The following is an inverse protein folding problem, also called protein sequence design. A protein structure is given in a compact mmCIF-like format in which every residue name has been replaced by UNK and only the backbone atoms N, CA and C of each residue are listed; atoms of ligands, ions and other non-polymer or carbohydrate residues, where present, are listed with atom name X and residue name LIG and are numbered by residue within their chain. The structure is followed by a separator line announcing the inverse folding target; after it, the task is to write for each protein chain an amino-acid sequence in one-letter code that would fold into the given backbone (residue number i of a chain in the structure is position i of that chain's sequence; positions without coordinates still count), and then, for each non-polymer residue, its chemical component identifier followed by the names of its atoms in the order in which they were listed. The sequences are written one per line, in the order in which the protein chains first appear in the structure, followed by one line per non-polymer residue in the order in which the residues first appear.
data_IF_950127277071
#
_entry.id   IF_950127277071
#
_cell.length_a   1.000
_cell.length_b   1.000
_cell.length_c   1.000
_cell.angle_alpha   90.00
_cell.angle_beta   90.00
_cell.angle_gamma   90.00
#
_symmetry.space_group_name_H-M   'P 1'
#
loop_
_entity.id
_entity.type
_entity.pdbx_description
1 polymer ?
#
# COMPACT_ATOMS: atom_id res chain seq x y z
N UNK A 1 -17.06 -21.05 8.48
CA UNK A 1 -15.92 -21.26 9.30
C UNK A 1 -14.84 -20.26 9.03
N UNK A 2 -14.12 -19.38 9.90
CA UNK A 2 -12.43 -18.75 9.71
C UNK A 2 -11.64 -19.29 10.21
N UNK A 3 -10.66 -19.69 9.42
CA UNK A 3 -9.10 -20.16 9.39
C UNK A 3 -8.67 -18.88 10.14
N UNK A 4 -7.93 -19.10 11.59
CA UNK A 4 -7.26 -18.16 12.12
C UNK A 4 -6.08 -19.16 12.50
N UNK A 5 -5.27 -18.51 12.53
CA UNK A 5 -3.52 -18.75 13.20
C UNK A 5 -3.14 -17.80 14.29
N UNK A 6 -2.89 -18.59 15.92
CA UNK A 6 -2.51 -17.62 16.89
C UNK A 6 -1.24 -17.25 16.80
N UNK A 7 -0.61 -16.37 16.75
CA UNK A 7 0.79 -15.90 17.18
C UNK A 7 1.23 -15.88 18.52
N UNK A 8 2.17 -15.87 19.00
CA UNK A 8 2.96 -15.91 19.95
C UNK A 8 2.98 -14.52 20.32
N UNK A 9 3.26 -13.49 19.59
CA UNK A 9 3.75 -11.91 19.70
C UNK A 9 3.00 -10.66 18.48
N UNK A 10 2.07 -10.11 18.98
CA UNK A 10 1.30 -8.92 18.23
C UNK A 10 2.17 -8.79 16.44
N UNK A 11 2.97 -8.08 16.68
CA UNK A 11 4.02 -7.89 15.73
C UNK A 11 3.99 -8.88 14.76
N UNK A 12 3.86 -10.38 15.30
CA UNK A 12 4.08 -11.55 14.09
C UNK A 12 3.44 -11.93 13.27
N UNK A 13 1.69 -11.03 14.55
CA UNK A 13 0.42 -11.28 13.78
C UNK A 13 0.27 -10.48 12.24
N UNK A 14 0.62 -9.01 12.61
CA UNK A 14 0.66 -8.11 11.48
C UNK A 14 1.64 -8.22 10.34
N UNK A 15 2.89 -8.79 10.74
CA UNK A 15 3.78 -9.51 9.78
C UNK A 15 3.14 -10.40 9.17
N UNK A 16 2.59 -10.99 9.89
CA UNK A 16 2.14 -12.40 9.10
C UNK A 16 1.03 -11.88 7.69
N UNK A 17 0.26 -11.23 8.44
CA UNK A 17 -0.98 -10.91 7.42
C UNK A 17 0.05 -9.90 6.49
N UNK A 18 0.72 -8.79 6.17
CA UNK A 18 1.68 -8.15 5.54
C UNK A 18 2.27 -9.60 4.76
N UNK A 19 2.74 -10.29 4.71
CA UNK A 19 3.43 -11.45 4.54
C UNK A 19 2.45 -12.27 3.24
N UNK A 20 0.98 -12.29 4.08
CA UNK A 20 0.14 -12.25 3.13
C UNK A 20 -0.27 -11.99 1.98
N UNK A 21 -0.70 -10.45 2.33
CA UNK A 21 -1.10 -9.49 1.30
C UNK A 21 0.00 -9.04 0.26
N UNK A 22 1.40 -9.03 0.83
CA UNK A 22 2.64 -9.34 -0.64
C UNK A 22 2.06 -10.56 -1.18
N UNK A 23 1.86 -11.51 -0.89
CA UNK A 23 1.75 -13.33 -1.52
C UNK A 23 0.82 -13.64 -2.64
N UNK A 24 -0.25 -12.94 -2.22
CA UNK A 24 -1.75 -13.20 -2.55
C UNK A 24 -2.65 -11.67 -3.61
N UNK A 25 -1.68 -10.76 -3.52
CA UNK A 25 -2.42 -9.32 -3.70
C UNK A 25 -3.36 -8.90 -3.01
N UNK A 26 -4.06 -9.83 -2.35
CA UNK A 26 -4.97 -9.47 -0.83
C UNK A 26 -4.86 -8.57 0.21
N UNK A 27 -5.85 -8.14 1.00
CA UNK A 27 -5.26 -7.78 2.07
C UNK A 27 -5.32 -8.46 3.39
N UNK A 28 -4.10 -8.46 3.84
CA UNK A 28 -3.98 -9.27 5.39
C UNK A 28 -5.02 -8.51 6.33
N UNK A 29 -5.42 -9.89 7.11
CA UNK A 29 -6.18 -9.67 8.04
C UNK A 29 -5.46 -9.76 9.37
N UNK A 30 -5.31 -8.91 10.88
CA UNK A 30 -4.92 -9.43 12.12
C UNK A 30 -5.79 -8.86 13.32
N UNK A 31 -6.37 -9.83 14.42
CA UNK A 31 -7.03 -8.82 15.28
C UNK A 31 -6.05 -8.91 16.59
N UNK A 32 -6.13 -7.69 17.14
CA UNK A 32 -5.20 -7.62 18.47
C UNK A 32 -5.61 -7.23 19.58
N UNK A 33 -5.71 -7.69 21.30
CA UNK A 33 -6.44 -7.24 22.24
C UNK A 33 -6.17 -5.53 22.24
N UNK A 34 -6.33 -4.59 22.86
CA UNK A 34 -6.49 -3.30 23.11
C UNK A 34 -4.65 -3.20 24.37
N UNK A 35 -4.70 -1.88 24.07
CA UNK A 35 -3.26 -1.44 25.04
C UNK A 35 -2.07 -2.39 24.09
N UNK A 36 -1.20 -2.76 25.37
CA UNK A 36 -0.04 -3.58 24.59
C UNK A 36 0.15 -4.04 23.63
N UNK A 37 -1.07 -5.11 23.29
CA UNK A 37 -1.50 -6.01 22.36
C UNK A 37 -1.32 -4.78 20.95
N UNK A 38 -2.31 -3.98 21.04
CA UNK A 38 -2.33 -2.88 20.13
C UNK A 38 -1.34 -2.24 19.56
N UNK A 39 -0.73 -2.02 20.48
CA UNK A 39 1.06 -1.14 20.56
C UNK A 39 2.06 -1.90 19.91
N UNK A 40 1.78 -3.38 20.33
CA UNK A 40 3.05 -4.21 19.28
C UNK A 40 2.31 -4.28 18.07
N UNK A 41 1.47 -3.78 17.84
CA UNK A 41 1.17 -3.97 16.39
C UNK A 41 1.55 -2.96 15.22
N UNK A 42 2.20 -1.93 15.92
CA UNK A 42 1.90 -0.61 15.34
C UNK A 42 3.49 -0.68 14.40
N UNK A 43 4.64 -1.57 14.77
CA UNK A 43 5.52 -1.65 13.61
C UNK A 43 5.30 -2.19 12.16
N UNK A 44 4.55 -3.66 12.23
CA UNK A 44 3.53 -4.18 11.53
C UNK A 44 2.79 -2.65 10.55
N UNK A 45 2.19 -2.13 10.75
CA UNK A 45 1.01 -1.29 10.56
C UNK A 45 2.22 -0.15 9.89
N UNK A 46 3.43 0.31 11.20
CA UNK A 46 3.93 1.36 9.83
C UNK A 46 4.70 0.92 8.61
N UNK A 47 5.55 -0.80 8.86
CA UNK A 47 6.09 -0.95 7.61
C UNK A 47 5.32 -1.46 6.21
N UNK A 48 3.93 -1.53 6.52
CA UNK A 48 2.75 -1.87 6.01
C UNK A 48 2.57 -0.68 4.69
N UNK A 49 2.75 0.53 5.71
CA UNK A 49 2.41 2.14 5.38
C UNK A 49 3.21 2.32 4.27
N UNK A 50 4.42 2.01 4.82
CA UNK A 50 5.88 2.40 4.05
C UNK A 50 6.00 1.74 2.83
N UNK A 51 5.25 0.68 2.67
CA UNK A 51 5.63 -0.19 1.53
C UNK A 51 4.32 -0.66 1.00
N UNK A 52 2.87 0.10 1.10
CA UNK A 52 1.98 0.36 0.24
C UNK A 52 0.95 -0.94 -0.07
N UNK A 53 1.57 -1.94 1.38
CA UNK A 53 0.56 -3.02 1.95
C UNK A 53 -0.82 -2.56 1.82
N UNK A 54 -1.72 -3.71 1.32
CA UNK A 54 -3.51 -3.58 1.58
C UNK A 54 -3.34 -4.88 3.21
N UNK A 55 -3.53 -3.39 4.24
CA UNK A 55 -3.45 -4.17 5.44
C UNK A 55 -5.10 -4.03 6.29
N UNK A 56 -5.48 -5.19 7.09
CA UNK A 56 -6.71 -3.94 7.83
C UNK A 56 -6.66 -4.95 9.57
N UNK A 57 -6.23 -4.23 9.95
CA UNK A 57 -5.70 -4.39 11.65
C UNK A 57 -7.00 -4.09 12.66
N UNK A 58 -7.30 -4.80 13.14
CA UNK A 58 -8.45 -4.91 14.07
C UNK A 58 -7.88 -4.96 15.77
N UNK A 59 -8.30 -3.93 15.82
CA UNK A 59 -8.04 -3.61 17.46
C UNK A 59 -8.72 -3.75 18.41
N UNK A 60 -8.64 -4.19 20.05
CA UNK A 60 -9.74 -3.94 21.32
C UNK A 60 -9.38 -3.18 21.33
N UNK A 61 -10.11 -2.06 21.78
CA UNK A 61 -10.21 -1.50 23.00
C UNK A 61 -11.02 -1.46 24.80
N UNK A 62 -10.67 -0.69 25.21
CA UNK A 62 -11.02 -0.23 26.80
C UNK A 62 -13.49 0.10 26.64
N UNK A 63 -13.70 -0.16 27.45
CA UNK A 63 -15.26 -0.07 27.19
C UNK A 63 -15.21 2.09 27.07
N UNK A 64 -16.17 2.16 26.45
CA UNK A 64 -16.05 3.20 25.90
C UNK A 64 -16.48 4.62 27.00
N UNK A 65 -16.87 3.69 27.97
CA UNK A 65 -16.95 4.89 29.31
C UNK A 65 -15.23 5.38 30.00
N UNK A 66 -14.09 4.46 29.75
CA UNK A 66 -12.89 4.43 29.85
C UNK A 66 -12.21 5.24 29.01
N UNK A 67 -12.68 5.19 28.24
CA UNK A 67 -11.52 6.18 26.90
C UNK A 67 -11.24 7.24 27.67
N UNK A 68 -10.07 7.91 27.28
CA UNK A 68 -9.61 9.24 28.20
C UNK A 68 -9.40 9.09 29.60
N UNK A 69 -9.39 8.09 30.28
CA UNK A 69 -9.64 8.39 31.37
C UNK A 69 -8.43 6.94 32.31
N UNK A 70 -7.55 6.84 31.15
CA UNK A 70 -5.95 6.12 31.72
C UNK A 70 -6.67 4.62 32.54
N UNK A 71 -8.09 4.23 31.80
CA UNK A 71 -7.96 2.94 31.99
C UNK A 71 -7.16 1.86 31.85
N UNK A 72 -7.42 0.30 32.47
CA UNK A 72 -6.04 -0.32 32.27
C UNK A 72 -6.30 -0.92 31.26
N UNK A 73 -5.59 -1.14 30.24
CA UNK A 73 -5.03 -1.65 29.08
C UNK A 73 -5.67 -0.30 27.93
N UNK A 74 -5.83 0.86 28.37
CA UNK A 74 -6.26 1.60 27.23
C UNK A 74 -5.27 2.21 26.67
N UNK A 75 -4.77 2.53 25.64
CA UNK A 75 -4.38 3.13 24.21
C UNK A 75 -5.17 4.01 23.56
N UNK A 76 -5.08 5.15 23.17
CA UNK A 76 -5.31 6.26 21.84
C UNK A 76 -4.50 5.17 20.29
N UNK A 77 -5.39 4.55 20.20
CA UNK A 77 -4.98 3.64 18.78
C UNK A 77 -5.04 4.65 17.86
N UNK A 78 -5.97 5.51 17.50
CA UNK A 78 -6.79 6.44 16.51
C UNK A 78 -5.41 7.56 16.63
N UNK A 79 -5.23 8.52 17.43
CA UNK A 79 -3.62 9.22 17.57
C UNK A 79 -2.40 8.66 17.09
N UNK A 80 -2.24 7.26 17.49
CA UNK A 80 -1.07 6.64 17.39
C UNK A 80 -0.88 6.26 15.94
N UNK A 81 -2.33 5.96 15.20
CA UNK A 81 -2.12 4.90 13.61
C UNK A 81 -1.96 6.08 12.86
N UNK A 82 -2.74 7.41 12.90
CA UNK A 82 -2.84 8.42 12.05
C UNK A 82 -1.68 8.90 11.29
N UNK A 83 -0.55 8.65 11.55
CA UNK A 83 0.26 9.32 10.61
C UNK A 83 0.98 7.61 9.88
N UNK A 84 0.67 6.56 10.15
CA UNK A 84 0.89 5.49 9.97
C UNK A 84 0.10 4.63 9.26
N UNK A 85 -1.22 4.89 8.91
CA UNK A 85 -2.11 4.49 7.79
C UNK A 85 -2.76 5.45 6.63
N UNK A 86 -3.95 4.63 6.01
CA UNK A 86 -4.38 5.56 5.14
C UNK A 86 -5.71 6.34 5.74
N UNK A 87 -6.14 5.04 6.46
CA UNK A 87 -7.19 5.56 7.65
C UNK A 87 -7.38 4.82 8.97
N UNK A 88 -8.14 5.20 9.93
CA UNK A 88 -8.67 4.81 10.89
C UNK A 88 -9.61 4.86 11.43
N UNK A 89 -10.54 3.60 12.03
CA UNK A 89 -11.85 3.98 12.69
C UNK A 89 -12.11 3.53 14.24
N UNK A 90 -12.53 4.33 14.99
CA UNK A 90 -13.16 4.14 16.04
C UNK A 90 -14.30 3.42 16.13
N UNK A 91 -15.13 2.77 16.64
CA UNK A 91 -16.54 2.45 16.41
C UNK A 91 -16.99 2.68 17.81
N UNK A 92 -18.43 3.46 17.30
CA UNK A 92 -19.05 3.55 18.21
C UNK A 92 -20.64 3.14 18.50
N UNK A 93 -21.11 2.56 17.49
CA UNK A 93 -22.50 1.93 17.32
C UNK A 93 -22.17 0.71 16.64
N UNK A 94 -22.44 -0.82 17.03
CA UNK A 94 -22.30 -2.06 16.98
C UNK A 94 -22.84 -2.28 14.72
N UNK A 95 -23.68 -1.30 14.51
CA UNK A 95 -24.82 -1.94 13.69
C UNK A 95 -23.38 -0.80 12.58
N UNK A 96 -22.46 0.06 12.77
CA UNK A 96 -21.88 0.33 11.82
C UNK A 96 -20.54 -0.08 11.50
N UNK A 97 -20.44 -1.27 12.08
CA UNK A 97 -19.42 -2.32 12.06
C UNK A 97 -18.96 -3.01 10.25
N UNK A 98 -20.70 -3.16 10.30
CA UNK A 98 -20.35 -4.11 8.19
C UNK A 98 -20.08 -3.34 7.44
N UNK A 99 -20.23 -1.51 7.53
CA UNK A 99 -19.83 -0.60 6.74
C UNK A 99 -18.17 -0.12 6.99
N UNK A 100 -18.04 -0.09 8.15
CA UNK A 100 -16.89 0.50 8.57
C UNK A 100 -15.76 -0.84 7.76
N UNK A 101 -16.22 -2.08 7.89
CA UNK A 101 -15.41 -3.59 7.40
C UNK A 101 -15.23 -3.08 6.35
N UNK A 102 -16.67 -2.82 5.40
CA UNK A 102 -16.10 -2.87 3.72
C UNK A 102 -15.76 -1.50 2.83
N UNK A 103 -15.70 -0.50 4.00
CA UNK A 103 -15.27 0.92 3.61
C UNK A 103 -13.46 1.27 4.12
N UNK A 104 -13.04 0.02 5.01
CA UNK A 104 -11.71 -0.50 5.49
C UNK A 104 -11.13 -1.48 4.37
N UNK A 105 -11.81 -2.54 3.80
CA UNK A 105 -10.70 -3.25 2.40
C UNK A 105 -11.16 -2.31 1.24
N UNK A 106 -12.02 -1.19 1.21
CA UNK A 106 -12.10 -0.83 0.04
C UNK A 106 -10.37 0.44 -0.16
N UNK A 107 -11.01 1.39 1.13
CA UNK A 107 -9.85 2.14 1.13
C UNK A 107 -8.12 1.18 1.43
N UNK A 108 -8.07 0.30 2.15
CA UNK A 108 -6.70 -0.51 1.98
C UNK A 108 -6.27 -0.68 0.39
N UNK A 109 -7.33 -1.20 -0.48
CA UNK A 109 -6.60 -2.12 -1.50
C UNK A 109 -7.17 -1.18 -2.93
N UNK A 110 -7.91 0.28 -2.61
CA UNK A 110 -7.52 0.97 -3.79
C UNK A 110 -6.68 2.35 -3.66
N UNK A 111 -6.43 3.08 -4.79
CA UNK A 111 -5.39 3.59 -5.20
C UNK A 111 -4.25 3.32 -4.46
N UNK A 112 -3.12 4.47 -4.43
CA UNK A 112 -2.06 4.05 -2.75
C UNK A 112 -2.55 2.60 -2.34
N UNK A 113 -2.17 1.41 -1.98
CA UNK A 113 -2.70 0.33 -1.06
C UNK A 113 -1.90 0.61 0.26
N UNK A 114 -2.61 0.35 1.38
CA UNK A 114 -1.84 0.93 2.62
C UNK A 114 -2.93 -0.05 3.73
N UNK A 115 -2.30 0.26 5.01
CA UNK A 115 -3.29 -0.30 6.13
C UNK A 115 -4.39 0.66 6.47
N UNK A 116 -5.47 -0.09 6.86
CA UNK A 116 -6.50 0.50 7.61
C UNK A 116 -6.55 -0.20 9.07
N UNK A 117 -6.90 0.85 10.00
CA UNK A 117 -7.50 0.16 11.54
C UNK A 117 -8.68 0.25 11.35
N UNK A 118 -9.12 -0.56 12.62
CA UNK A 118 -10.68 -0.54 13.43
C UNK A 118 -10.41 -1.08 14.76
N UNK A 119 -10.55 0.19 15.41
CA UNK A 119 -10.63 0.16 17.03
C UNK A 119 -12.11 -0.24 17.69
N UNK A 120 -12.53 -1.07 18.16
CA UNK A 120 -13.29 -1.63 18.33
C UNK A 120 -13.70 -2.13 20.30
N UNK A 121 -14.28 -0.80 20.67
CA UNK A 121 -14.48 -0.32 22.10
C UNK A 121 -15.40 -2.03 22.33
N UNK A 122 -15.33 -2.33 23.85
CA UNK A 122 -15.42 -3.85 24.33
C UNK A 122 -16.83 -3.73 24.61
N UNK A 123 -17.17 -3.06 25.03
CA UNK A 123 -19.12 -3.04 25.28
C UNK A 123 -19.79 -2.64 23.72
N UNK A 124 -19.40 -2.58 22.53
CA UNK A 124 -19.71 -2.44 21.09
C UNK A 124 -19.48 -3.64 20.69
N UNK A 125 -18.27 -4.32 20.98
CA UNK A 125 -17.71 -5.55 20.35
C UNK A 125 -18.72 -6.47 21.12
N UNK A 126 -19.74 -6.48 22.10
CA UNK A 126 -20.89 -7.39 22.82
C UNK A 126 -21.92 -6.96 22.66
N UNK A 127 -22.19 -5.54 21.61
CA UNK A 127 -23.68 -5.74 21.25
C UNK A 127 -24.38 -6.97 20.27
N UNK A 128 -25.84 -6.98 20.84
CA UNK A 128 -26.38 -7.31 20.23
C UNK A 128 -27.23 -6.71 19.11
N UNK A 129 -26.95 -6.57 17.70
CA UNK A 129 -27.59 -6.00 16.86
C UNK A 129 -28.67 -6.87 16.10
N UNK A 130 -29.87 -6.44 15.45
CA UNK A 130 -30.81 -7.37 14.39
C UNK A 130 -30.11 -6.49 12.81
N UNK A 131 -29.55 -7.76 11.84
CA UNK A 131 -28.61 -7.03 11.10
C UNK A 131 -29.73 -7.66 10.26
N UNK A 132 -30.60 -6.89 9.85
CA UNK A 132 -31.56 -6.82 8.13
C UNK A 132 -30.48 -6.77 7.00
N UNK A 133 -30.29 -7.96 6.48
CA UNK A 133 -29.30 -8.25 5.05
C UNK A 133 -28.24 -7.29 5.33
N UNK A 134 -27.32 -7.70 5.88
CA UNK A 134 -25.86 -6.18 6.05
C UNK A 134 -24.93 -6.85 4.73
N UNK A 135 -25.66 -6.95 3.66
CA UNK A 135 -24.74 -7.15 2.46
C UNK A 135 -25.67 -6.48 1.33
N UNK A 136 -26.50 -6.27 1.28
CA UNK A 136 -27.12 -5.52 0.05
C UNK A 136 -27.05 -3.83 -0.01
N UNK A 137 -26.77 -3.89 1.07
CA UNK A 137 -26.59 -1.68 0.55
C UNK A 137 -25.42 -1.40 1.50
N UNK A 138 -24.13 -2.35 0.97
CA UNK A 138 -23.01 -1.81 1.30
C UNK A 138 -22.11 -1.85 -0.16
N UNK A 139 -22.25 -0.94 -0.98
CA UNK A 139 -22.09 -0.50 -2.44
C UNK A 139 -20.42 -0.35 -1.78
N UNK A 140 -18.90 -0.75 -3.49
CA UNK A 140 -17.43 -0.59 -2.75
C UNK A 140 -17.70 0.91 -2.97
N UNK A 141 -17.15 1.83 -1.82
CA UNK A 141 -16.82 2.67 -1.27
C UNK A 141 -17.76 3.80 -2.15
N UNK A 142 -18.59 3.45 -2.37
CA UNK A 142 -19.37 4.87 -3.34
C UNK A 142 -19.85 6.41 -2.15
N UNK A 143 -19.80 6.05 -1.46
CA UNK A 143 -20.00 7.47 -0.60
C UNK A 143 -18.74 7.87 0.67
N UNK A 144 -17.41 7.53 0.08
CA UNK A 144 -16.34 8.39 1.07
C UNK A 144 -16.17 9.56 0.65
N UNK A 145 -16.33 10.86 1.46
CA UNK A 145 -16.62 12.08 0.99
C UNK A 145 -14.67 12.37 0.86
N UNK A 146 -14.27 13.03 -0.39
CA UNK A 146 -13.01 13.25 -0.50
C UNK A 146 -12.26 12.51 -1.07
N UNK A 147 -12.48 11.05 -1.10
CA UNK A 147 -11.79 10.11 -1.80
C UNK A 147 -12.43 9.48 -2.76
N UNK A 148 -11.14 9.78 -3.81
CA UNK A 148 -11.62 9.18 -5.35
C UNK A 148 -10.18 8.74 -5.67
N UNK A 149 -10.16 7.37 -5.52
CA UNK A 149 -8.75 6.52 -6.51
C UNK A 149 -8.98 6.36 -7.48
N UNK A 150 -9.51 6.89 -8.58
CA UNK A 150 -10.04 6.43 -9.87
C UNK A 150 -8.82 7.76 -10.68
N UNK A 151 -7.45 7.59 -11.49
CA UNK A 151 -6.86 8.84 -12.05
C UNK A 151 -6.28 8.58 -13.43
N UNK A 152 -7.85 8.84 -14.54
CA UNK A 152 -7.89 8.78 -15.80
C UNK A 152 -6.71 9.27 -16.11
N UNK A 153 -6.16 8.61 -17.62
CA UNK A 153 -5.28 9.57 -18.14
C UNK A 153 -5.74 10.52 -19.07
N UNK A 154 -4.99 11.81 -18.75
CA UNK A 154 -5.26 12.52 -19.80
C UNK A 154 -4.57 13.14 -21.26
N UNK A 155 -5.48 12.56 -22.29
CA UNK A 155 -5.10 12.58 -24.03
C UNK A 155 -3.89 13.51 -23.70
N UNK A 156 -3.81 15.04 -23.78
CA UNK A 156 -2.90 16.10 -23.70
C UNK A 156 -1.30 15.44 -22.89
N UNK A 157 -1.37 15.15 -21.71
CA UNK A 157 -0.60 14.43 -20.88
C UNK A 157 0.11 13.18 -21.69
N UNK A 158 -0.94 12.45 -22.31
CA UNK A 158 -0.13 11.17 -22.63
C UNK A 158 0.73 11.98 -23.94
N UNK A 159 -0.17 12.55 -24.87
CA UNK A 159 0.72 13.23 -26.19
C UNK A 159 1.86 13.70 -25.84
N UNK A 160 2.31 14.48 -24.73
CA UNK A 160 3.48 14.62 -24.05
C UNK A 160 4.33 14.08 -24.06
N UNK A 161 4.10 12.75 -23.22
CA UNK A 161 4.88 11.83 -22.96
C UNK A 161 5.30 10.80 -24.14
N UNK A 162 4.61 10.69 -25.02
CA UNK A 162 4.82 10.20 -26.32
C UNK A 162 6.29 10.98 -27.54
N UNK A 163 5.78 12.48 -26.89
CA UNK A 163 6.52 13.33 -28.04
C UNK A 163 8.36 13.43 -27.13
N UNK A 164 7.78 13.37 -25.83
CA UNK A 164 9.52 13.06 -25.07
C UNK A 164 9.91 11.86 -25.32
N UNK A 165 9.36 10.87 -25.58
CA UNK A 165 10.03 9.20 -25.88
C UNK A 165 10.30 9.53 -27.35
N UNK A 166 9.66 10.52 -28.28
CA UNK A 166 10.44 10.41 -29.64
C UNK A 166 11.49 11.05 -29.41
N UNK A 167 11.76 12.53 -28.69
CA UNK A 167 13.25 12.84 -28.44
C UNK A 167 14.13 12.81 -28.30
N UNK A 168 14.26 11.54 -27.30
CA UNK A 168 14.85 10.75 -26.20
C UNK A 168 15.95 10.16 -26.85
N UNK A 169 17.52 9.90 -26.51
CA UNK A 169 17.97 9.35 -27.14
C UNK A 169 18.71 8.05 -26.13
N UNK A 170 18.07 8.40 -24.41
CA UNK A 170 18.85 7.57 -23.87
C UNK A 170 17.52 7.34 -22.60
N UNK A 171 16.23 6.96 -23.52
CA UNK A 171 14.90 6.56 -22.11
C UNK A 171 15.41 5.30 -21.21
N UNK A 172 14.99 5.78 -19.99
CA UNK A 172 14.58 4.50 -19.27
C UNK A 172 13.64 4.12 -18.31
N UNK A 173 12.72 3.04 -18.06
CA UNK A 173 11.71 2.69 -17.59
C UNK A 173 12.72 2.27 -15.81
N UNK A 174 11.93 3.21 -15.05
CA UNK A 174 11.62 2.56 -13.48
C UNK A 174 10.54 1.86 -13.14
N UNK A 175 10.66 0.49 -13.38
CA UNK A 175 9.64 -0.19 -12.28
C UNK A 175 9.41 -0.18 -11.13
N UNK A 176 8.32 -0.09 -9.96
CA UNK A 176 8.46 0.00 -9.14
C UNK A 176 6.88 -1.02 -8.38
N UNK A 177 7.15 -1.22 -7.20
CA UNK A 177 6.01 -1.85 -6.79
C UNK A 177 4.38 -1.71 -7.39
N UNK A 178 3.85 -0.55 -7.24
CA UNK A 178 2.80 -0.13 -8.18
C UNK A 178 2.38 -0.90 -9.35
N UNK A 179 3.31 -1.28 -10.43
CA UNK A 179 3.12 -2.39 -11.69
C UNK A 179 2.42 -3.40 -11.35
N UNK A 180 3.09 -4.29 -10.18
CA UNK A 180 2.56 -5.66 -9.31
C UNK A 180 1.59 -5.21 -9.04
N UNK A 181 1.23 -3.88 -8.06
CA UNK A 181 -0.32 -3.38 -7.89
C UNK A 181 -1.14 -3.46 -8.37
N UNK A 182 -0.96 -3.04 -9.86
CA UNK A 182 -1.92 -3.11 -11.10
C UNK A 182 -2.26 -4.13 -11.29
N UNK A 183 -1.52 -4.71 -11.49
CA UNK A 183 -1.46 -6.53 -12.49
C UNK A 183 -0.86 -6.12 -14.03
N UNK A 184 0.09 -4.53 -14.21
CA UNK A 184 0.45 -4.32 -15.35
C UNK A 184 1.65 -4.87 -15.90
N UNK A 185 1.89 -5.82 -15.39
CA UNK A 185 3.31 -6.67 -15.81
C UNK A 185 3.46 -7.01 -17.36
N UNK A 186 2.50 -7.13 -17.73
CA UNK A 186 1.87 -7.62 -19.16
C UNK A 186 1.64 -6.60 -20.02
N UNK A 187 1.61 -5.47 -19.57
CA UNK A 187 1.56 -3.98 -20.28
C UNK A 187 2.94 -3.30 -20.40
N UNK A 188 3.37 -3.27 -19.19
CA UNK A 188 5.05 -3.23 -19.15
C UNK A 188 5.90 -3.78 -19.90
N UNK A 189 5.72 -5.13 -20.35
CA UNK A 189 6.46 -5.82 -20.98
C UNK A 189 6.35 -5.22 -22.73
N UNK A 190 5.09 -5.28 -22.95
CA UNK A 190 4.69 -4.88 -24.19
C UNK A 190 5.03 -2.95 -24.70
N UNK A 191 5.00 -2.39 -23.86
CA UNK A 191 5.60 -0.84 -24.18
C UNK A 191 6.91 -0.93 -23.88
N UNK A 192 7.92 -1.81 -23.18
CA UNK A 192 9.18 -1.72 -23.39
C UNK A 192 9.68 -2.48 -24.68
N UNK A 193 9.04 -3.32 -24.90
CA UNK A 193 9.34 -3.86 -26.24
C UNK A 193 9.36 -3.08 -27.35
N UNK A 194 7.65 -2.18 -27.75
CA UNK A 194 7.41 -1.65 -28.66
C UNK A 194 8.61 -0.48 -28.48
N UNK A 195 8.65 0.05 -27.31
CA UNK A 195 9.60 1.83 -27.93
C UNK A 195 11.20 0.58 -27.58
N UNK A 196 11.64 -0.44 -27.22
CA UNK A 196 12.59 -0.54 -26.94
C UNK A 196 13.91 0.61 -25.92
N UNK A 197 13.04 0.17 -24.48
CA UNK A 197 13.86 0.96 -24.07
C UNK A 197 13.43 -0.14 -22.29
N UNK A 198 15.33 0.19 -21.75
CA UNK A 198 15.46 -0.56 -21.09
C UNK A 198 14.51 -0.33 -19.85
N UNK A 199 14.49 -1.61 -18.96
CA UNK A 199 13.82 -1.52 -17.54
C UNK A 199 14.66 -1.77 -16.67
N UNK A 200 14.60 -1.11 -15.39
CA UNK A 200 15.54 -1.07 -14.03
C UNK A 200 14.51 -1.08 -13.05
N UNK A 201 14.49 -2.36 -11.99
CA UNK A 201 13.08 -2.76 -11.02
C UNK A 201 13.88 -1.99 -9.66
N UNK A 202 12.59 -1.16 -9.18
CA UNK A 202 12.98 -1.48 -7.96
C UNK A 202 12.72 -2.32 -7.02
N UNK A 203 13.64 -2.22 -5.69
CA UNK A 203 13.53 -3.76 -4.83
C UNK A 203 12.19 -4.41 -5.10
N UNK A 204 11.33 -3.49 -4.44
CA UNK A 204 9.83 -4.23 -4.56
C UNK A 204 8.94 -3.96 -5.78
N UNK A 205 10.15 -3.28 -6.45
CA UNK A 205 9.63 -4.08 -8.30
C UNK A 205 10.14 -4.94 -8.68
N UNK A 206 10.94 -6.12 -8.25
CA UNK A 206 11.62 -7.46 -8.69
C UNK A 206 10.21 -8.14 -8.95
N UNK A 207 10.06 -8.71 -9.99
CA UNK A 207 9.01 -9.23 -10.84
C UNK A 207 8.22 -8.68 -11.61
N UNK A 208 8.09 -7.57 -11.62
CA UNK A 208 6.95 -6.75 -13.02
C UNK A 208 7.80 -6.60 -14.11
N UNK A 209 9.09 -6.99 -14.55
CA UNK A 209 9.50 -7.16 -15.64
C UNK A 209 10.25 -8.52 -16.34
N UNK A 210 10.10 -9.68 -17.01
CA UNK A 210 11.29 -10.29 -16.82
C UNK A 210 12.75 -10.69 -16.49
N UNK A 211 12.81 -10.89 -15.68
CA UNK A 211 15.05 -10.99 -15.47
C UNK A 211 15.78 -11.68 -16.63
N UNK A 212 15.35 -12.36 -17.81
CA UNK A 212 15.87 -12.59 -18.41
C UNK A 212 15.73 -12.36 -19.97
N UNK A 213 14.99 -11.08 -19.72
CA UNK A 213 14.78 -10.42 -20.82
C UNK A 213 15.92 -9.28 -21.98
N UNK A 214 15.90 -9.14 -22.62
CA UNK A 214 17.55 -8.25 -23.17
C UNK A 214 17.10 -6.80 -22.70
N UNK A 215 16.31 -6.53 -22.43
CA UNK A 215 16.04 -4.64 -21.86
C UNK A 215 15.80 -4.99 -20.48
N UNK A 216 15.99 -5.96 -19.95
CA UNK A 216 15.78 -6.07 -18.49
C UNK A 216 17.76 -5.71 -17.93
N UNK A 217 17.55 -4.48 -16.93
CA UNK A 217 18.78 -4.35 -16.67
C UNK A 217 18.74 -4.63 -15.42
N UNK A 218 17.82 -4.92 -14.33
CA UNK A 218 17.83 -5.41 -12.68
C UNK A 218 17.54 -4.73 -11.95
N UNK A 219 18.26 -4.46 -10.85
CA UNK A 219 17.85 -3.50 -9.97
C UNK A 219 18.23 -2.52 -9.59
N UNK A 220 17.73 -1.10 -9.83
CA UNK A 220 18.73 -0.17 -8.99
C UNK A 220 18.40 0.28 -7.83
N UNK A 221 19.22 1.18 -7.64
CA UNK A 221 19.35 1.86 -6.31
C UNK A 221 20.49 1.55 -5.46
N UNK A 222 20.19 1.99 -3.74
CA UNK A 222 21.59 1.77 -2.84
C UNK A 222 22.41 0.28 -3.26
N UNK A 223 21.35 -0.69 -3.16
CA UNK A 223 21.88 -2.34 -3.39
C UNK A 223 21.58 -2.39 -5.00
N UNK A 224 21.65 -1.85 -6.05
CA UNK A 224 21.47 -2.36 -7.64
C UNK A 224 22.65 -2.23 -8.17
N UNK A 225 22.84 -3.15 -9.32
CA UNK A 225 23.40 -2.99 -9.96
C UNK A 225 24.42 -2.00 -10.62
N UNK A 226 25.80 -2.20 -10.67
CA UNK A 226 26.29 -0.93 -11.27
C UNK A 226 25.64 -0.39 -12.57
N UNK A 227 25.62 -1.35 -13.62
CA UNK A 227 24.46 -1.00 -14.98
C UNK A 227 23.11 -0.47 -14.80
N UNK A 228 22.51 -0.92 -13.88
CA UNK A 228 21.38 -0.01 -13.70
C UNK A 228 21.43 1.22 -13.06
N UNK A 229 22.53 1.43 -12.19
CA UNK A 229 22.81 3.17 -11.66
C UNK A 229 23.16 3.81 -12.54
N UNK A 230 24.05 3.27 -13.71
CA UNK A 230 24.45 3.97 -14.60
C UNK A 230 23.79 4.68 -15.53
N UNK A 231 22.77 3.61 -15.76
CA UNK A 231 21.47 3.67 -16.95
C UNK A 231 20.50 4.99 -16.34
N UNK A 232 20.14 5.23 -15.03
CA UNK A 232 19.68 5.86 -14.48
C UNK A 232 20.19 7.31 -14.20
N UNK A 233 21.71 7.31 -14.08
CA UNK A 233 22.28 8.57 -13.68
C UNK A 233 22.50 9.44 -15.30
N UNK A 234 22.35 8.53 -16.51
CA UNK A 234 22.59 8.81 -17.74
C UNK A 234 21.48 9.32 -18.60
N UNK A 235 20.41 8.68 -18.27
CA UNK A 235 19.26 8.68 -19.22
C UNK A 235 19.30 10.49 -18.89
N UNK A 236 18.52 10.51 -20.34
CA UNK A 236 17.70 11.99 -20.50
C UNK A 236 16.26 12.00 -20.62
N UNK A 237 15.51 11.12 -19.96
CA UNK A 237 14.03 10.93 -20.14
C UNK A 237 13.83 9.43 -19.09
N UNK A 238 13.18 9.61 -18.30
CA UNK A 238 12.92 9.16 -16.79
C UNK A 238 11.55 8.52 -16.76
N UNK A 239 11.13 7.16 -17.27
CA UNK A 239 9.63 6.84 -17.22
C UNK A 239 9.41 6.00 -15.37
N UNK A 240 8.89 6.28 -15.46
CA UNK A 240 8.41 6.44 -14.09
C UNK A 240 7.27 5.25 -13.74
N UNK A 241 7.25 3.92 -13.35
CA UNK A 241 6.08 3.47 -13.55
C UNK A 241 6.05 2.77 -12.00
N UNK A 242 4.95 3.03 -11.51
CA UNK A 242 4.86 3.06 -10.16
C UNK A 242 6.22 2.53 -8.64
N UNK A 243 7.49 3.72 -8.77
CA UNK A 243 8.38 4.06 -8.02
C UNK A 243 7.83 5.35 -7.17
N UNK A 244 8.39 5.55 -6.54
CA UNK A 244 8.44 6.75 -5.21
C UNK A 244 9.44 7.38 -5.22
N UNK A 245 10.59 7.34 -5.58
CA UNK A 245 11.66 8.07 -5.63
C UNK A 245 12.46 8.27 -4.13
N UNK A 246 12.18 6.83 -3.22
CA UNK A 246 12.69 7.05 -2.00
C UNK A 246 14.07 7.12 -1.98
N UNK A 247 14.58 7.31 -1.13
CA UNK A 247 16.47 6.89 -0.31
C UNK A 247 17.10 6.33 -0.64
N UNK A 248 16.43 4.94 -0.91
CA UNK A 248 17.14 3.82 -1.33
C UNK A 248 17.39 3.40 -2.69
N UNK A 249 16.40 4.44 -3.83
CA UNK A 249 16.31 4.77 -5.14
C UNK A 249 17.41 5.57 -5.41
N UNK A 250 16.88 7.20 -5.03
CA UNK A 250 16.96 8.13 -5.47
C UNK A 250 18.47 8.92 -5.04
N UNK A 251 18.29 8.17 -3.60
CA UNK A 251 20.11 8.79 -2.53
C UNK A 251 19.30 9.98 -2.01
N UNK A 252 20.22 10.80 -3.09
CA UNK A 252 20.43 12.55 -3.17
C UNK A 252 19.43 12.78 -4.57
N UNK A 253 18.08 13.10 -4.26
CA UNK A 253 17.37 13.69 -5.40
C UNK A 253 18.07 15.04 -6.43
N UNK A 254 19.12 15.71 -5.93
CA UNK A 254 19.78 17.01 -6.51
C UNK A 254 20.99 16.54 -7.40
N UNK A 255 21.11 14.87 -7.27
CA UNK A 255 22.04 14.13 -8.79
C UNK A 255 21.67 13.24 -9.08
N UNK A 256 20.07 12.71 -8.97
CA UNK A 256 19.68 11.56 -9.32
C UNK A 256 19.03 11.88 -10.57
N UNK A 257 19.88 11.54 -11.74
CA UNK A 257 19.36 11.34 -12.90
C UNK A 257 19.40 12.67 -13.21
N UNK A 258 20.34 13.65 -13.85
CA UNK A 258 20.23 15.15 -13.45
C UNK A 258 19.85 15.63 -14.93
N UNK A 259 20.37 14.60 -15.90
CA UNK A 259 19.68 14.80 -17.31
C UNK A 259 18.68 14.80 -17.78
N UNK A 260 17.68 14.11 -16.43
CA UNK A 260 16.57 13.18 -17.35
C UNK A 260 15.00 14.25 -17.42
N UNK A 261 14.44 14.18 -18.11
CA UNK A 261 13.26 15.14 -18.28
C UNK A 261 12.14 14.00 -17.24
#
# INVERSE_FOLDING_TARGET
ESNHVLTRHEQGAVHAADGYARATGKPGVCIVTSGPGATNALTGIATAQMDSIPLIVITGQVHEAGIGKDAFQETDMIGMTTPVTKYNYQVRDAKDIPRIIHEAFYLANTGRKGPVVIDIPKNIGVQEVECEDCTENIGPGRNLPGYNPECLPVPEQVAKVNEAIAASKKPIILAGQGVIHAQAEKELLAFAEYYQIPVVNTLLGLGSFPVKHELALGMGGMHGSYASNMALMECDLLLNFGARFDDRVASDPTHFAPEAV
#
